data_IF_949784376815
#
_entry.id   IF_949784376815
#
_cell.length_a   1.000
_cell.length_b   1.000
_cell.length_c   1.000
_cell.angle_alpha   90.00
_cell.angle_beta   90.00
_cell.angle_gamma   90.00
#
_symmetry.space_group_name_H-M   'P 1'
#
loop_
_entity.id
_entity.type
_entity.pdbx_description
1 polymer ?
#
# COMPACT_ATOMS: atom_id res chain seq x y z
N UNK A 1 8.82 -13.53 7.44
CA UNK A 1 7.88 -12.93 6.91
C UNK A 1 6.19 -13.22 7.03
N UNK A 2 5.50 -13.11 7.48
CA UNK A 2 4.41 -12.94 8.16
C UNK A 2 3.55 -12.85 6.88
N UNK A 3 2.69 -14.14 7.10
CA UNK A 3 2.05 -13.79 5.59
C UNK A 3 0.33 -13.62 5.83
N UNK A 4 0.07 -12.68 5.71
CA UNK A 4 -1.04 -11.89 5.82
C UNK A 4 -2.38 -12.55 4.97
N UNK A 5 -3.10 -12.95 5.19
CA UNK A 5 -4.56 -13.28 4.45
C UNK A 5 -5.84 -12.80 4.96
N UNK A 6 -6.17 -11.90 3.98
CA UNK A 6 -7.47 -11.19 3.63
C UNK A 6 -8.82 -12.19 4.23
N UNK A 7 -8.97 -12.07 5.53
CA UNK A 7 -10.06 -12.72 5.98
C UNK A 7 -11.56 -11.57 6.11
N UNK A 8 -12.60 -12.11 5.15
CA UNK A 8 -13.92 -11.71 5.54
C UNK A 8 -14.92 -12.37 5.99
N UNK A 9 -15.77 -11.51 6.85
CA UNK A 9 -16.85 -12.05 7.42
C UNK A 9 -18.35 -11.73 6.76
N UNK A 10 -19.17 -13.24 6.54
CA UNK A 10 -20.09 -13.27 5.74
C UNK A 10 -21.45 -14.33 6.86
N UNK A 11 -22.42 -13.31 7.58
CA UNK A 11 -23.19 -13.57 8.74
C UNK A 11 -22.34 -14.00 9.64
N UNK A 12 -22.43 -14.93 10.36
CA UNK A 12 -21.65 -15.53 11.65
C UNK A 12 -20.13 -16.28 11.66
N UNK A 13 -19.97 -16.25 10.15
CA UNK A 13 -18.96 -17.14 9.62
C UNK A 13 -17.46 -16.28 8.55
N UNK A 14 -16.78 -16.76 8.99
CA UNK A 14 -15.54 -16.14 8.46
C UNK A 14 -15.14 -17.08 6.83
N UNK A 15 -14.42 -16.18 6.24
CA UNK A 15 -13.89 -16.89 4.32
C UNK A 15 -12.44 -16.02 3.98
N UNK A 16 -11.59 -16.72 3.45
CA UNK A 16 -10.46 -16.17 3.26
C UNK A 16 -10.66 -15.32 1.50
N UNK A 17 -10.32 -14.31 1.64
CA UNK A 17 -10.89 -13.43 0.48
C UNK A 17 -9.79 -13.89 -0.95
N UNK A 18 -9.74 -14.24 -1.99
CA UNK A 18 -9.24 -14.65 -3.17
C UNK A 18 -8.58 -15.74 -3.46
N UNK A 19 -8.78 -16.81 -3.72
CA UNK A 19 -8.38 -18.09 -3.60
C UNK A 19 -9.16 -18.97 -5.44
N UNK A 20 -9.05 -18.06 -6.53
CA UNK A 20 -9.03 -18.17 -7.85
C UNK A 20 -7.83 -18.48 -8.84
N UNK A 21 -7.40 -19.60 -9.04
CA UNK A 21 -6.32 -19.96 -9.87
C UNK A 21 -6.75 -19.77 -11.57
N UNK A 22 -6.10 -18.61 -11.86
CA UNK A 22 -6.46 -18.12 -13.23
C UNK A 22 -5.19 -17.91 -13.78
N UNK A 23 -4.62 -18.63 -14.79
CA UNK A 23 -3.10 -18.36 -15.57
C UNK A 23 -3.45 -17.02 -16.65
N UNK A 24 -2.81 -16.24 -16.90
CA UNK A 24 -2.35 -14.95 -17.62
C UNK A 24 -2.34 -15.15 -19.09
N UNK A 25 -2.91 -14.43 -19.81
CA UNK A 25 -2.38 -14.08 -20.50
C UNK A 25 -2.48 -12.33 -21.76
N UNK A 26 -1.69 -11.78 -22.21
CA UNK A 26 -1.56 -10.17 -22.39
C UNK A 26 -1.71 -9.89 -23.72
N UNK A 27 -2.38 -8.50 -23.49
CA UNK A 27 -2.19 -7.95 -24.42
C UNK A 27 -2.22 -6.43 -24.25
N UNK A 28 -1.33 -5.67 -24.93
CA UNK A 28 -1.48 -4.31 -25.59
C UNK A 28 -0.52 -3.22 -26.74
N UNK A 29 -0.72 -3.14 -27.62
CA UNK A 29 0.27 -2.39 -28.63
C UNK A 29 0.95 -1.34 -27.78
N UNK A 30 1.98 -0.81 -28.54
CA UNK A 30 3.01 -0.09 -28.59
C UNK A 30 2.79 1.85 -29.26
N UNK A 31 3.39 2.72 -28.50
CA UNK A 31 3.40 3.94 -28.79
C UNK A 31 4.51 4.84 -28.37
N UNK A 32 5.30 5.21 -29.55
CA UNK A 32 6.59 6.15 -29.55
C UNK A 32 7.06 7.03 -28.66
N UNK A 33 8.15 7.17 -28.14
CA UNK A 33 9.02 8.03 -28.31
C UNK A 33 9.65 8.52 -27.25
N UNK A 34 11.01 8.67 -27.61
CA UNK A 34 11.59 10.39 -27.22
C UNK A 34 12.97 9.99 -25.80
N UNK A 35 14.36 9.88 -26.89
CA UNK A 35 15.31 10.38 -25.92
C UNK A 35 16.39 9.71 -24.70
N UNK A 36 16.89 8.72 -24.68
CA UNK A 36 18.91 8.85 -24.84
C UNK A 36 18.78 9.65 -23.39
N UNK A 37 19.34 9.39 -22.34
CA UNK A 37 20.46 9.71 -21.57
C UNK A 37 21.20 8.33 -20.46
N UNK A 38 22.16 7.43 -20.78
CA UNK A 38 22.76 7.18 -19.45
C UNK A 38 22.48 6.59 -18.57
N UNK A 39 21.71 5.24 -18.37
CA UNK A 39 21.40 5.01 -17.38
C UNK A 39 21.64 3.08 -17.33
N UNK A 40 23.05 2.47 -16.45
CA UNK A 40 23.69 1.42 -16.27
C UNK A 40 22.35 0.16 -16.12
N UNK A 41 21.41 0.32 -16.63
CA UNK A 41 20.57 -0.54 -16.95
C UNK A 41 20.54 -2.15 -17.53
N UNK A 42 20.89 -3.11 -16.39
CA UNK A 42 21.19 -4.65 -16.34
C UNK A 42 20.14 -4.89 -17.37
N UNK A 43 20.10 -5.61 -18.58
CA UNK A 43 19.21 -6.24 -19.82
C UNK A 43 17.31 -6.67 -18.74
N UNK A 44 16.48 -5.76 -19.15
CA UNK A 44 15.24 -6.71 -18.80
C UNK A 44 14.70 -8.33 -19.49
N UNK A 45 14.84 -8.80 -18.70
CA UNK A 45 14.68 -10.75 -19.13
C UNK A 45 13.75 -9.99 -20.39
N UNK A 46 14.34 -10.47 -21.62
CA UNK A 46 13.84 -10.69 -22.72
C UNK A 46 12.34 -11.29 -22.99
N UNK A 47 11.59 -10.42 -23.33
CA UNK A 47 10.04 -10.50 -23.50
C UNK A 47 10.04 -9.81 -24.91
N UNK A 48 10.51 -10.82 -26.05
CA UNK A 48 9.98 -10.69 -27.21
C UNK A 48 9.54 -12.00 -28.53
N UNK A 49 8.14 -11.99 -27.92
CA UNK A 49 7.69 -12.86 -28.64
C UNK A 49 7.66 -12.56 -30.26
N UNK A 50 8.16 -12.54 -31.08
CA UNK A 50 8.58 -12.46 -32.25
C UNK A 50 8.65 -13.39 -33.44
N UNK A 51 7.85 -13.44 -34.07
CA UNK A 51 7.67 -14.52 -35.27
C UNK A 51 8.69 -14.43 -36.35
N UNK A 52 9.68 -15.44 -36.53
CA UNK A 52 10.58 -16.09 -36.82
C UNK A 52 11.22 -15.62 -38.33
N UNK A 53 12.37 -15.19 -38.56
CA UNK A 53 13.39 -15.60 -39.71
C UNK A 53 14.23 -15.98 -39.17
N UNK A 54 15.40 -16.65 -39.56
CA UNK A 54 16.52 -16.87 -39.74
C UNK A 54 17.97 -16.20 -39.21
N UNK A 55 18.56 -17.19 -38.44
CA UNK A 55 19.88 -17.20 -38.46
C UNK A 55 20.97 -16.83 -37.79
N UNK A 56 20.42 -15.78 -36.25
CA UNK A 56 21.68 -15.68 -35.34
C UNK A 56 21.19 -16.60 -33.85
N UNK A 57 22.07 -17.31 -33.73
CA UNK A 57 22.23 -18.13 -32.44
C UNK A 57 22.41 -16.67 -31.48
N UNK A 58 21.41 -16.51 -30.48
CA UNK A 58 22.22 -15.74 -29.63
C UNK A 58 23.44 -16.34 -29.29
N UNK A 59 24.58 -15.70 -29.31
CA UNK A 59 25.71 -16.37 -28.37
C UNK A 59 25.39 -15.81 -26.99
N UNK A 60 25.34 -16.70 -26.09
CA UNK A 60 25.07 -16.94 -24.55
C UNK A 60 26.40 -15.82 -24.56
N UNK A 61 26.47 -14.13 -24.52
CA UNK A 61 27.48 -13.09 -24.51
C UNK A 61 28.64 -14.00 -23.09
N UNK A 62 29.03 -15.03 -22.71
CA UNK A 62 29.53 -15.33 -21.12
C UNK A 62 28.90 -15.84 -20.69
N UNK A 63 28.91 -16.99 -20.32
CA UNK A 63 28.50 -17.39 -18.82
C UNK A 63 29.40 -16.33 -18.28
N UNK A 64 29.18 -15.12 -17.37
CA UNK A 64 30.18 -14.41 -16.70
C UNK A 64 30.51 -15.53 -15.31
N UNK A 65 31.79 -15.51 -15.56
CA UNK A 65 31.94 -16.30 -14.03
C UNK A 65 32.22 -15.46 -12.90
N UNK A 66 31.09 -14.88 -12.55
CA UNK A 66 30.97 -13.78 -11.45
C UNK A 66 31.22 -15.21 -10.17
N UNK A 67 32.14 -14.84 -9.60
CA UNK A 67 32.99 -15.65 -8.34
C UNK A 67 31.91 -15.57 -7.53
N UNK A 68 31.52 -16.22 -6.66
CA UNK A 68 30.47 -16.26 -5.73
C UNK A 68 30.58 -14.94 -4.55
N UNK A 69 31.92 -14.46 -4.48
CA UNK A 69 32.09 -13.74 -3.40
C UNK A 69 31.47 -12.08 -4.37
N UNK A 70 30.74 -12.39 -5.85
CA UNK A 70 30.35 -11.14 -6.55
C UNK A 70 29.15 -11.50 -6.30
N UNK A 71 28.40 -12.93 -6.53
CA UNK A 71 26.86 -12.99 -6.34
C UNK A 71 26.75 -12.52 -4.95
N UNK A 72 27.17 -13.05 -3.66
CA UNK A 72 26.69 -12.90 -2.71
C UNK A 72 26.95 -10.99 -2.53
N UNK A 73 27.73 -10.37 -2.92
CA UNK A 73 28.12 -8.97 -2.44
C UNK A 73 26.53 -8.16 -3.63
N UNK A 74 26.26 -8.84 -4.64
CA UNK A 74 24.90 -8.47 -5.22
C UNK A 74 23.77 -8.57 -4.46
N UNK A 75 23.43 -10.16 -3.71
CA UNK A 75 22.87 -9.98 -3.14
C UNK A 75 22.61 -9.21 -1.58
N UNK A 76 23.89 -8.91 -1.12
CA UNK A 76 23.57 -7.96 -0.19
C UNK A 76 22.80 -6.91 -0.49
N UNK A 77 23.93 -6.37 -1.32
CA UNK A 77 23.17 -4.63 -2.27
C UNK A 77 22.01 -4.79 -2.67
N UNK A 78 20.95 -5.67 -3.00
CA UNK A 78 19.82 -6.03 -3.42
C UNK A 78 18.82 -5.82 -1.80
N UNK A 79 19.47 -6.80 -0.91
CA UNK A 79 19.22 -6.59 0.63
C UNK A 79 18.66 -5.23 0.80
N UNK A 80 19.82 -4.58 0.47
CA UNK A 80 19.70 -3.34 1.40
C UNK A 80 19.15 -2.26 0.82
N UNK A 81 18.74 -2.38 -0.44
CA UNK A 81 17.87 -1.76 -1.10
C UNK A 81 16.30 -2.30 -0.57
N UNK A 82 16.24 -3.33 -0.29
CA UNK A 82 14.86 -3.67 0.53
C UNK A 82 14.47 -3.53 1.28
N UNK A 83 15.32 -3.50 2.18
CA UNK A 83 15.07 -2.90 3.81
C UNK A 83 15.24 -1.11 3.81
N UNK A 84 15.88 -0.42 3.03
CA UNK A 84 15.67 0.78 2.90
C UNK A 84 14.09 0.89 2.43
N UNK A 85 13.58 0.86 1.45
CA UNK A 85 12.07 0.88 0.51
C UNK A 85 11.35 0.38 1.86
N UNK A 86 11.76 -0.67 2.66
CA UNK A 86 10.56 -1.41 3.37
C UNK A 86 10.41 -0.19 4.16
N UNK A 87 11.53 0.29 4.99
CA UNK A 87 11.39 0.82 6.22
C UNK A 87 10.92 2.24 5.57
N UNK A 88 10.89 2.71 4.92
CA UNK A 88 10.62 4.14 4.15
C UNK A 88 9.18 3.89 4.05
N UNK A 89 8.13 2.26 3.51
CA UNK A 89 7.04 2.34 3.48
C UNK A 89 6.53 2.20 5.06
N UNK A 90 7.07 1.59 5.63
CA UNK A 90 6.63 1.32 7.05
C UNK A 90 6.56 2.62 7.81
N UNK A 91 7.50 3.79 7.88
CA UNK A 91 7.30 5.06 8.08
C UNK A 91 6.24 5.97 7.58
N UNK A 92 5.96 5.88 6.66
CA UNK A 92 4.89 6.59 5.54
C UNK A 92 3.93 5.65 6.12
N UNK A 93 3.45 4.21 6.50
CA UNK A 93 2.10 3.80 7.07
C UNK A 93 1.90 4.23 8.27
N UNK A 94 3.29 4.07 8.99
CA UNK A 94 3.26 4.76 10.61
C UNK A 94 2.58 6.44 10.58
N UNK A 95 2.72 7.29 9.72
CA UNK A 95 2.81 8.37 9.84
C UNK A 95 0.95 8.66 9.65
N UNK A 96 0.17 8.42 8.32
CA UNK A 96 -0.57 8.24 8.30
C UNK A 96 -1.73 7.37 9.42
N UNK A 97 -1.30 6.41 9.74
CA UNK A 97 -2.31 6.01 11.20
C UNK A 97 -2.07 6.76 11.99
N UNK A 98 -1.31 7.36 12.46
CA UNK A 98 -1.11 8.67 13.62
C UNK A 98 -2.10 9.54 13.16
N UNK A 99 -1.99 10.11 11.99
CA UNK A 99 -2.62 11.42 11.50
C UNK A 99 -4.05 10.71 12.04
N UNK A 100 -4.42 9.96 11.44
CA UNK A 100 -5.67 9.14 11.58
C UNK A 100 -6.33 9.08 12.81
N UNK A 101 -5.19 8.61 14.09
CA UNK A 101 -5.74 8.57 15.47
C UNK A 101 -5.75 10.24 15.88
N UNK A 102 -5.01 11.16 15.43
CA UNK A 102 -5.27 13.12 15.46
C UNK A 102 -6.78 12.85 15.08
N UNK A 103 -6.91 12.82 14.10
CA UNK A 103 -8.25 13.33 13.32
C UNK A 103 -9.41 12.64 14.11
N UNK A 104 -9.20 11.10 14.60
CA UNK A 104 -10.52 10.68 15.38
C UNK A 104 -10.51 11.40 16.51
N UNK A 105 -9.52 11.87 17.49
CA UNK A 105 -9.60 12.42 18.55
C UNK A 105 -9.88 13.49 18.52
N UNK A 106 -9.77 14.10 17.33
CA UNK A 106 -10.25 15.49 17.34
C UNK A 106 -11.63 15.38 17.05
N UNK A 107 -12.03 14.46 16.16
CA UNK A 107 -13.58 14.32 16.55
C UNK A 107 -14.41 13.92 17.12
N UNK A 108 -13.75 13.11 17.93
CA UNK A 108 -14.35 13.12 19.67
C UNK A 108 -14.99 14.12 20.15
N UNK A 109 -13.49 14.82 20.27
CA UNK A 109 -13.29 15.98 21.14
C UNK A 109 -14.61 16.74 20.74
N UNK A 110 -14.76 17.65 19.02
CA UNK A 110 -15.56 18.01 19.33
C UNK A 110 -16.97 17.93 19.10
N UNK A 111 -17.48 16.30 18.82
CA UNK A 111 -18.53 15.84 19.76
C UNK A 111 -18.91 15.85 21.40
N UNK A 112 -18.05 15.75 22.08
CA UNK A 112 -18.24 15.80 22.79
C UNK A 112 -18.76 17.49 23.42
N UNK A 113 -17.85 18.26 22.86
CA UNK A 113 -18.66 20.21 22.60
C UNK A 113 -19.77 20.45 22.12
N UNK A 114 -20.10 19.95 20.83
CA UNK A 114 -21.37 19.88 20.38
C UNK A 114 -22.76 19.36 21.56
N UNK A 115 -22.48 18.23 21.92
CA UNK A 115 -23.30 17.44 23.02
C UNK A 115 -23.47 18.51 24.00
N UNK A 116 -22.25 18.99 24.80
CA UNK A 116 -22.82 20.43 26.14
C UNK A 116 -23.28 21.12 25.76
N UNK A 117 -23.15 22.00 24.44
CA UNK A 117 -23.62 22.95 23.82
C UNK A 117 -24.96 22.58 23.70
N UNK A 118 -25.44 21.31 22.85
CA UNK A 118 -26.99 21.08 22.72
C UNK A 118 -27.44 20.90 24.22
N UNK A 119 -26.71 20.70 25.08
CA UNK A 119 -27.49 20.09 26.42
C UNK A 119 -27.80 21.63 27.24
N UNK A 120 -26.71 22.17 26.89
CA UNK A 120 -26.75 23.81 27.24
C UNK A 120 -28.43 24.70 26.77
N UNK A 121 -28.70 24.38 25.81
CA UNK A 121 -29.87 24.63 24.86
C UNK A 121 -31.10 23.80 25.22
N UNK A 122 -30.93 23.00 25.32
CA UNK A 122 -32.09 22.18 25.87
C UNK A 122 -32.70 23.23 27.35
N UNK A 123 -31.75 22.84 27.91
CA UNK A 123 -31.56 23.69 29.25
C UNK A 123 -32.55 25.30 29.48
N UNK A 124 -31.62 26.01 28.68
CA UNK A 124 -32.82 27.10 27.73
C UNK A 124 -34.20 27.21 27.69
N UNK A 125 -34.23 25.92 27.06
CA UNK A 125 -35.78 26.20 26.35
C UNK A 125 -36.62 25.02 27.93
N UNK A 126 -36.08 24.92 28.90
CA UNK A 126 -37.39 24.31 29.67
C UNK A 126 -37.82 25.35 30.57
N UNK A 127 -38.95 25.17 30.69
CA UNK A 127 -39.75 25.88 31.54
C UNK A 127 -39.42 26.43 32.66
N UNK A 128 -39.37 27.39 33.17
CA UNK A 128 -38.66 28.05 34.75
C UNK A 128 -39.44 26.83 35.44
N UNK A 129 -39.09 26.41 36.57
CA UNK A 129 -40.37 25.68 37.48
C UNK A 129 -40.71 26.61 38.22
N UNK A 130 -42.24 26.21 38.83
CA UNK A 130 -43.06 26.99 39.10
C UNK A 130 -42.50 27.48 40.76
N UNK A 131 -43.14 28.72 41.13
CA UNK A 131 -42.30 28.96 42.68
C UNK A 131 -42.91 28.67 43.65
N UNK A 132 -42.47 28.34 44.80
CA UNK A 132 -42.80 27.35 45.88
C UNK A 132 -44.04 28.31 46.62
N UNK A 133 -44.79 27.28 47.17
CA UNK A 133 -46.40 27.71 47.76
C UNK A 133 -45.68 28.45 49.06
N UNK A 134 -46.73 30.16 48.88
CA UNK A 134 -46.41 30.43 49.73
C UNK A 134 -47.48 30.27 51.16
N UNK A 135 -46.92 30.47 52.16
CA UNK A 135 -47.21 30.08 53.85
C UNK A 135 -49.27 30.74 53.91
#
# INVERSE_FOLDING_TARGET
MIHMKLIEKVGDAYRVVGDREDSSDDEEAEAAGGADMEEDNLPPFGSSFGAGTSGARPSFQGASSMSNNEVLARMMSRMDIFDTCHNGMESMIADRFQSIEIMHRSLDSRMDTLQGQLQTVIQLLQPHPPPPPKP
#
